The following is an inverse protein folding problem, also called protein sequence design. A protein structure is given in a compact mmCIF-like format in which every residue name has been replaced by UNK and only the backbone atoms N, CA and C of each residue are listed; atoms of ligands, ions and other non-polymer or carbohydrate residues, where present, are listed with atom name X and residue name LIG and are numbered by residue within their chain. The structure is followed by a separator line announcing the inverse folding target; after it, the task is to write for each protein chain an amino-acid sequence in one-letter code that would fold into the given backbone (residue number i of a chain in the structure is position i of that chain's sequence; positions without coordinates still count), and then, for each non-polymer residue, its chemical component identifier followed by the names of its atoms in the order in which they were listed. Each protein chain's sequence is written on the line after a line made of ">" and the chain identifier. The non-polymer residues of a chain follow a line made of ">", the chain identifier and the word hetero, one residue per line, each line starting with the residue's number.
data_IF_209242510950
#
_entry.id   IF_209242510950
#
_cell.length_a   1.000
_cell.length_b   1.000
_cell.length_c   1.000
_cell.angle_alpha   90.00
_cell.angle_beta   90.00
_cell.angle_gamma   90.00
#
_symmetry.space_group_name_H-M   'P 1'
#
loop_
_entity.id
_entity.type
_entity.pdbx_description
1 polymer ?
#
# COMPACT_ATOMS: atom_id res chain seq x y z
N UNK A 1 8.16 -0.48 -19.23
CA UNK A 1 7.05 -0.97 -18.86
C UNK A 1 5.91 -0.40 -19.51
N UNK A 2 4.97 -1.13 -20.47
CA UNK A 2 4.42 -0.42 -20.80
C UNK A 2 3.14 -0.16 -20.14
N UNK A 3 2.34 0.92 -19.78
CA UNK A 3 1.64 1.66 -18.84
C UNK A 3 0.11 1.26 -18.28
N UNK A 4 -0.25 0.06 -19.29
CA UNK A 4 -1.62 -0.92 -18.83
C UNK A 4 -0.96 -2.22 -18.00
N UNK A 5 0.55 -2.48 -18.31
CA UNK A 5 1.09 -4.12 -17.00
C UNK A 5 1.18 -3.04 -16.37
N UNK A 6 1.83 -2.06 -16.04
CA UNK A 6 2.32 -1.63 -15.31
C UNK A 6 1.37 -1.02 -13.80
N UNK A 7 0.29 -0.67 -14.40
CA UNK A 7 -1.26 -0.44 -13.53
C UNK A 7 -1.50 -1.76 -12.96
N UNK A 8 -1.50 -2.51 -13.88
CA UNK A 8 -2.83 -3.77 -13.51
C UNK A 8 -1.74 -4.79 -12.46
N UNK A 9 -0.35 -4.83 -12.48
CA UNK A 9 0.43 -5.20 -11.66
C UNK A 9 0.22 -4.26 -10.56
N UNK A 10 0.24 -3.27 -10.65
CA UNK A 10 -0.08 -2.49 -9.18
C UNK A 10 -1.52 -2.72 -8.52
N UNK A 11 -2.25 -2.82 -9.77
CA UNK A 11 -3.61 -3.21 -8.76
C UNK A 11 -3.77 -4.66 -8.46
N UNK A 12 -3.24 -5.23 -8.71
CA UNK A 12 -3.11 -6.55 -8.45
C UNK A 12 -2.16 -6.72 -6.84
N UNK A 13 -1.19 -5.82 -6.62
CA UNK A 13 -0.48 -6.25 -5.44
C UNK A 13 -1.45 -5.21 -4.40
N UNK A 14 -2.02 -4.38 -4.80
CA UNK A 14 -2.79 -3.48 -3.55
C UNK A 14 -4.12 -4.59 -3.68
N UNK A 15 -4.55 -5.49 -4.48
CA UNK A 15 -5.70 -5.82 -4.04
C UNK A 15 -5.49 -7.60 -3.43
N UNK A 16 -4.05 -7.80 -2.88
CA UNK A 16 -3.42 -8.63 -2.75
C UNK A 16 -3.28 -8.45 -0.95
N UNK A 17 -2.75 -7.19 -0.78
CA UNK A 17 -2.09 -6.37 0.07
C UNK A 17 -3.72 -6.06 0.58
N UNK A 18 -4.47 -5.78 0.08
CA UNK A 18 -6.12 -5.58 0.95
C UNK A 18 -6.30 -6.60 1.11
N UNK A 19 -6.57 -7.53 0.57
CA UNK A 19 -7.01 -9.15 0.93
C UNK A 19 -6.46 -9.27 2.68
N UNK A 20 -5.26 -9.34 2.45
CA UNK A 20 -4.32 -9.50 4.05
C UNK A 20 -4.66 -8.62 4.50
N UNK A 21 -4.65 -7.17 4.72
CA UNK A 21 -5.14 -6.26 6.14
C UNK A 21 -6.09 -6.98 6.76
N UNK A 22 -7.45 -7.10 5.53
CA UNK A 22 -8.26 -7.35 6.23
C UNK A 22 -8.90 -9.00 6.87
N UNK A 23 -8.21 -10.03 6.39
CA UNK A 23 -8.14 -11.19 6.86
C UNK A 23 -7.25 -11.26 7.97
N UNK A 24 -6.61 -10.04 8.38
CA UNK A 24 -5.64 -9.84 9.46
C UNK A 24 -6.39 -8.96 10.35
N UNK A 25 -6.96 -8.44 10.02
CA UNK A 25 -8.09 -7.27 11.22
C UNK A 25 -8.44 -7.80 12.66
N UNK A 26 -9.44 -9.27 12.59
CA UNK A 26 -9.80 -9.44 13.28
C UNK A 26 -8.58 -9.75 14.40
N UNK A 27 -7.40 -10.05 14.29
CA UNK A 27 -6.08 -10.63 15.31
C UNK A 27 -5.69 -9.42 15.94
N UNK A 28 -6.01 -8.18 14.83
CA UNK A 28 -5.22 -6.88 15.40
C UNK A 28 -5.91 -6.56 16.54
N UNK A 29 -7.94 -6.43 16.46
CA UNK A 29 -8.92 -5.71 17.22
C UNK A 29 -8.66 -6.55 18.54
N UNK A 30 -8.47 -7.81 18.57
CA UNK A 30 -7.76 -8.75 19.74
C UNK A 30 -6.72 -7.94 20.51
N UNK A 31 -5.86 -7.58 19.87
CA UNK A 31 -4.33 -7.09 20.77
C UNK A 31 -4.45 -5.56 20.74
N UNK A 32 -5.29 -4.82 20.01
CA UNK A 32 -5.23 -3.35 20.14
C UNK A 32 -6.26 -2.91 18.93
N UNK A 33 -7.09 -2.03 19.80
CA UNK A 33 -8.35 -1.97 18.86
C UNK A 33 -8.50 -0.95 17.62
N UNK A 34 -7.60 -0.12 17.86
CA UNK A 34 -7.04 1.13 17.22
C UNK A 34 -6.48 0.42 15.34
N UNK A 35 -5.70 -0.54 15.87
CA UNK A 35 -4.74 -1.25 14.84
C UNK A 35 -5.75 -2.24 13.92
N UNK A 36 -6.28 -2.84 14.78
CA UNK A 36 -7.43 -3.70 13.80
C UNK A 36 -8.28 -2.84 12.70
N UNK A 37 -8.71 -1.36 13.36
CA UNK A 37 -9.65 -0.11 12.94
C UNK A 37 -8.47 0.32 11.83
N UNK A 38 -6.92 0.23 11.75
CA UNK A 38 -6.54 1.14 11.01
C UNK A 38 -5.77 -0.17 9.87
N UNK A 39 -6.00 -1.42 10.55
CA UNK A 39 -6.13 -2.58 8.88
C UNK A 39 -7.44 -2.70 8.29
N UNK A 40 -8.96 -2.20 9.02
CA UNK A 40 -10.01 -2.44 7.93
C UNK A 40 -9.49 -1.43 6.82
N UNK A 41 -9.46 0.04 7.73
CA UNK A 41 -9.14 1.35 6.63
C UNK A 41 -8.12 1.31 5.75
N UNK A 42 -6.82 0.38 5.49
CA UNK A 42 -6.03 0.24 5.29
C UNK A 42 -6.55 -0.58 4.00
N UNK A 43 -7.09 -1.57 4.37
CA UNK A 43 -7.81 -2.79 3.52
C UNK A 43 -8.64 -2.25 2.49
N UNK A 44 -9.68 -1.59 2.93
CA UNK A 44 -10.26 -0.69 2.56
C UNK A 44 -9.94 0.10 1.55
N UNK A 45 -9.30 1.20 1.80
CA UNK A 45 -8.48 2.20 0.64
C UNK A 45 -7.51 1.70 -0.31
N UNK A 46 -6.78 0.15 -0.45
CA UNK A 46 -6.09 -0.43 -1.53
C UNK A 46 -7.07 -0.91 -2.26
N UNK A 47 -7.90 -1.77 -1.93
CA UNK A 47 -9.16 -2.11 -2.94
C UNK A 47 -9.77 -1.50 -3.42
N UNK A 48 -10.01 -0.14 -2.96
CA UNK A 48 -10.78 1.03 -3.79
C UNK A 48 -9.65 1.40 -4.69
N UNK A 49 -8.12 1.87 -3.80
CA UNK A 49 -7.04 2.13 -5.02
C UNK A 49 -6.91 1.00 -6.41
N UNK A 50 -7.01 -0.21 -6.02
CA UNK A 50 -6.78 -1.26 -7.24
C UNK A 50 -7.89 -1.15 -8.37
N UNK A 51 -8.91 -1.30 -7.67
CA UNK A 51 -10.16 -0.85 -8.41
C UNK A 51 -9.92 0.82 -9.34
N UNK A 52 -9.63 1.55 -8.96
CA UNK A 52 -9.50 2.72 -9.71
C UNK A 52 -8.33 2.76 -10.28
N UNK A 53 -7.14 2.07 -10.01
CA UNK A 53 -6.20 1.31 -10.93
C UNK A 53 -6.42 0.92 -12.02
N UNK A 54 -7.08 -0.10 -11.78
CA UNK A 54 -7.51 -1.15 -13.06
C UNK A 54 -8.28 -0.32 -13.86
N UNK A 55 -9.13 0.28 -13.52
CA UNK A 55 -10.00 0.91 -14.88
C UNK A 55 -9.14 2.23 -15.09
N UNK A 56 -8.08 3.05 -14.82
CA UNK A 56 -7.49 4.23 -15.13
C UNK A 56 -6.48 4.73 -14.71
N UNK A 57 -5.31 5.25 -15.31
CA UNK A 57 -3.66 5.44 -14.77
C UNK A 57 -3.85 7.40 -14.68
N UNK A 58 -4.69 7.68 -13.69
CA UNK A 58 -4.67 8.76 -13.33
C UNK A 58 -3.80 8.91 -11.88
N UNK A 59 -2.81 10.47 -12.40
CA UNK A 59 -1.48 10.37 -11.57
C UNK A 59 -2.09 10.76 -9.55
N UNK A 60 -3.38 10.99 -9.79
CA UNK A 60 -3.80 11.07 -8.42
C UNK A 60 -3.69 9.72 -7.74
N UNK A 61 -4.55 8.38 -8.51
CA UNK A 61 -4.60 7.18 -8.16
C UNK A 61 -3.34 6.79 -6.90
N UNK A 62 -2.09 6.82 -8.57
CA UNK A 62 -0.50 6.48 -8.16
C UNK A 62 0.07 7.39 -6.71
N UNK A 63 -0.61 8.50 -6.77
CA UNK A 63 0.04 9.00 -5.86
C UNK A 63 -1.02 8.70 -3.97
N UNK A 64 -2.27 8.24 -4.58
CA UNK A 64 -2.84 7.53 -3.20
C UNK A 64 -2.51 6.31 -3.34
N UNK A 65 -2.27 5.50 -3.60
CA UNK A 65 -1.59 4.47 -3.71
C UNK A 65 -0.17 4.51 -2.95
N UNK A 66 0.34 5.31 -3.60
CA UNK A 66 1.69 5.39 -2.91
C UNK A 66 1.77 5.70 -1.35
N UNK A 67 0.94 6.62 -0.87
CA UNK A 67 1.24 7.15 0.45
C UNK A 67 0.32 6.22 1.37
N UNK A 68 -0.48 5.57 0.57
CA UNK A 68 -1.17 4.86 1.76
C UNK A 68 -0.84 3.27 2.12
N UNK A 69 0.13 2.80 0.82
CA UNK A 69 1.28 2.36 0.93
C UNK A 69 2.44 2.19 2.29
N UNK A 70 3.18 3.62 1.47
CA UNK A 70 4.16 4.07 2.64
C UNK A 70 3.28 4.19 3.81
N UNK A 71 2.60 4.45 4.38
CA UNK A 71 1.52 5.00 5.62
C UNK A 71 1.79 3.09 6.29
N UNK A 72 0.97 1.97 5.60
CA UNK A 72 1.06 0.85 6.05
C UNK A 72 2.47 0.06 6.55
N UNK A 73 3.48 0.88 5.52
CA UNK A 73 5.07 0.06 5.54
C UNK A 73 5.55 0.67 6.83
N UNK A 74 5.36 2.23 7.12
CA UNK A 74 6.01 2.77 8.34
C UNK A 74 5.49 2.37 9.23
N UNK A 75 3.99 2.40 9.54
CA UNK A 75 3.64 1.28 10.66
C UNK A 75 3.78 0.12 10.86
N UNK A 76 4.14 -0.62 9.98
CA UNK A 76 4.63 -1.92 10.49
C UNK A 76 5.63 -2.18 10.82
N UNK A 77 6.95 -1.65 10.21
CA UNK A 77 8.44 -0.97 10.46
C UNK A 77 8.30 -0.49 12.14
N UNK A 78 8.01 0.84 12.63
CA UNK A 78 7.39 1.55 13.66
C UNK A 78 7.45 0.26 14.64
N UNK A 79 6.18 -0.54 14.63
CA UNK A 79 5.16 -1.48 15.54
C UNK A 79 6.60 -2.25 16.11
N UNK A 80 7.44 -3.00 14.76
CA UNK A 80 8.78 -3.77 15.18
C UNK A 80 9.94 -3.35 16.10
N UNK A 81 9.93 -1.75 15.85
CA UNK A 81 11.10 -1.25 16.07
C UNK A 81 11.13 -0.20 17.33
N UNK A 82 10.11 0.41 17.35
CA UNK A 82 10.23 1.79 18.47
C UNK A 82 8.55 1.46 19.01
N UNK A 83 7.81 0.59 18.59
CA UNK A 83 6.98 0.98 19.18
C UNK A 83 5.53 1.83 18.51
N UNK A 84 3.89 1.62 18.28
CA UNK A 84 2.88 2.80 18.28
C UNK A 84 2.35 2.82 19.45
N UNK A 85 1.98 3.83 19.54
CA UNK A 85 0.83 4.18 20.81
C UNK A 85 0.46 2.92 21.32
N UNK A 86 0.46 2.21 22.66
CA UNK A 86 0.13 0.84 23.25
C UNK A 86 0.11 -0.31 22.21
N UNK A 87 1.42 -0.21 21.07
CA UNK A 87 0.99 -1.75 20.81
C UNK A 87 2.06 -2.07 20.07
N UNK A 88 3.02 -2.87 20.23
CA UNK A 88 4.34 -3.38 20.07
C UNK A 88 4.89 -4.54 19.86
N UNK A 89 5.39 -5.05 18.33
CA UNK A 89 5.64 -6.52 18.49
C UNK A 89 6.89 -6.86 17.89
N UNK A 90 7.87 -7.40 18.58
CA UNK A 90 9.01 -7.83 18.09
C UNK A 90 9.10 -8.69 16.63
N UNK A 91 7.82 -9.45 16.65
CA UNK A 91 8.17 -10.57 15.73
C UNK A 91 8.42 -9.73 13.88
N UNK A 92 8.72 -10.34 13.28
CA UNK A 92 8.61 -10.46 12.03
C UNK A 92 7.88 -11.50 11.19
N UNK A 93 7.18 -11.06 11.30
CA UNK A 93 6.09 -12.43 10.96
C UNK A 93 5.55 -12.55 9.14
N UNK A 94 6.05 -13.54 8.83
CA UNK A 94 6.12 -13.24 7.02
C UNK A 94 4.94 -13.04 6.42
N UNK A 95 3.38 -13.02 6.79
CA UNK A 95 2.60 -12.12 6.86
C UNK A 95 2.58 -10.54 6.41
N UNK A 96 3.50 -10.15 7.64
CA UNK A 96 3.57 -8.55 7.38
C UNK A 96 4.57 -8.26 6.80
N UNK A 97 5.88 -9.40 6.75
CA UNK A 97 6.85 -8.98 5.40
C UNK A 97 6.66 -8.99 3.92
N UNK A 98 4.89 -9.98 3.65
CA UNK A 98 4.88 -9.55 2.77
C UNK A 98 4.13 -9.08 2.22
N UNK A 99 3.38 -8.48 3.03
CA UNK A 99 2.59 -7.12 2.92
C UNK A 99 3.52 -5.71 2.19
N UNK A 100 4.80 -6.07 3.10
CA UNK A 100 5.67 -4.70 2.94
C UNK A 100 6.36 -5.18 1.76
N UNK A 101 6.39 -5.96 1.16
CA UNK A 101 7.00 -6.24 0.03
C UNK A 101 5.75 -5.95 -1.18
N UNK A 102 4.94 -6.54 -1.05
CA UNK A 102 3.74 -5.56 -2.06
C UNK A 102 3.58 -4.42 -1.90
N UNK A 103 3.75 -3.48 -0.70
CA UNK A 103 3.50 -2.13 -0.16
C UNK A 103 4.98 -1.31 -1.21
N UNK A 104 6.05 -2.02 -1.00
CA UNK A 104 7.41 -1.21 -1.48
C UNK A 104 6.93 -1.32 -3.12
N UNK A 105 6.50 -2.64 -3.49
CA UNK A 105 6.61 -2.79 -4.99
C UNK A 105 5.68 -1.66 -5.50
N UNK A 106 4.21 -1.57 -4.99
CA UNK A 106 3.50 -0.53 -5.46
C UNK A 106 4.00 1.14 -5.51
N UNK A 107 5.02 1.25 -4.18
CA UNK A 107 5.47 2.20 -3.75
C UNK A 107 6.65 2.65 -5.00
N UNK A 108 7.29 1.68 -6.00
CA UNK A 108 8.02 1.62 -7.03
C UNK A 108 7.62 1.55 -7.82
N UNK A 109 6.74 1.48 -8.44
CA UNK A 109 5.50 1.16 -9.63
C UNK A 109 4.75 2.88 -9.76
N UNK A 110 4.47 3.28 -8.29
CA UNK A 110 3.99 4.58 -8.35
C UNK A 110 4.86 5.82 -8.88
N UNK A 111 6.27 5.88 -8.49
CA UNK A 111 7.40 6.46 -8.35
C UNK A 111 7.88 6.43 -10.11
N UNK A 112 7.50 5.64 -10.74
CA UNK A 112 7.92 5.45 -12.32
C UNK A 112 7.14 5.97 -12.89
N UNK A 113 5.47 5.51 -12.53
CA UNK A 113 4.24 6.30 -13.36
C UNK A 113 4.29 8.12 -13.27
N UNK A 114 4.37 8.39 -11.88
CA UNK A 114 4.89 9.89 -12.07
C UNK A 114 5.75 10.80 -12.37
N UNK A 115 7.23 9.93 -12.46
CA UNK A 115 8.35 10.00 -12.94
C UNK A 115 8.02 10.49 -14.52
N UNK A 116 7.21 9.08 -14.89
CA UNK A 116 7.45 9.50 -16.73
C UNK A 116 6.37 10.39 -16.91
N UNK A 117 5.29 10.74 -16.12
CA UNK A 117 4.23 12.08 -16.77
C UNK A 117 4.95 13.45 -16.47
N UNK A 118 5.90 13.35 -15.76
CA UNK A 118 6.22 14.93 -15.41
C UNK A 118 7.33 14.96 -16.98
N UNK A 119 8.51 14.05 -17.33
CA UNK A 119 9.25 14.32 -18.73
C UNK A 119 8.24 14.54 -19.75
N UNK A 120 7.09 13.69 -20.33
CA UNK A 120 6.56 14.51 -20.94
C UNK A 120 5.56 15.64 -21.21
N UNK A 121 5.66 16.02 -19.88
CA UNK A 121 5.09 18.00 -20.10
C UNK A 121 6.17 18.97 -20.40
N UNK A 122 7.42 18.34 -19.80
CA UNK A 122 8.77 19.46 -19.75
C UNK A 122 9.41 19.39 -21.53
N UNK A 123 9.21 18.55 -22.21
CA UNK A 123 9.46 18.18 -23.62
C UNK A 123 8.30 19.12 -24.52
N UNK A 124 7.50 19.59 -23.95
CA UNK A 124 6.23 20.16 -25.21
C UNK A 124 6.74 21.65 -24.34
N UNK A 125 7.03 22.24 -24.13
CA UNK A 125 8.06 23.85 -23.68
C UNK A 125 8.98 23.82 -24.11
#
# INVERSE_FOLDING_TARGET
>A
MNDSTGRRLAAGMLALTGVLHLALSPEYFGEQAYIGVLFVLGGIATLALAAWLWNSSQPVAWLGAAVVCAGMAVGFILSRTTGLPGFHEAEWELSGILSVLLEVGVIGLAALALGSGRQTTAATT
#
